data_IF_186434135820
#
_entry.id   IF_186434135820
#
_cell.length_a   1.000
_cell.length_b   1.000
_cell.length_c   1.000
_cell.angle_alpha   90.00
_cell.angle_beta   90.00
_cell.angle_gamma   90.00
#
_symmetry.space_group_name_H-M   'P 1'
#
loop_
_entity.id
_entity.type
_entity.pdbx_description
1 polymer ?
#
# COMPACT_ATOMS: atom_id res chain seq x y z
N UNK A 1 -0.15 -6.51 -12.98
CA UNK A 1 2.18 -6.23 -13.73
C UNK A 1 2.62 -7.42 -12.07
N UNK A 2 3.18 -8.11 -12.45
CA UNK A 2 4.22 -9.06 -11.69
C UNK A 2 5.72 -8.29 -11.86
N UNK A 3 6.24 -8.21 -10.36
CA UNK A 3 7.52 -8.20 -10.73
C UNK A 3 8.87 -9.21 -9.99
N UNK A 4 9.37 -9.82 -10.18
CA UNK A 4 9.79 -10.63 -9.72
C UNK A 4 8.71 -12.40 -10.22
N UNK A 5 9.27 -13.11 -11.06
CA UNK A 5 8.36 -14.17 -11.78
C UNK A 5 8.09 -15.32 -10.29
N UNK A 6 9.49 -15.77 -9.68
CA UNK A 6 9.55 -16.81 -9.07
C UNK A 6 9.99 -16.63 -7.54
N UNK A 7 9.29 -17.37 -6.68
CA UNK A 7 9.94 -17.16 -5.32
C UNK A 7 11.30 -17.41 -4.69
N UNK A 8 12.06 -18.80 -5.98
CA UNK A 8 13.31 -19.16 -5.51
C UNK A 8 14.15 -18.43 -6.60
N UNK A 9 14.10 -17.47 -6.84
CA UNK A 9 15.04 -16.72 -8.02
C UNK A 9 15.76 -15.40 -7.16
N UNK A 10 16.66 -15.64 -6.05
CA UNK A 10 16.99 -14.93 -5.04
C UNK A 10 17.62 -13.73 -5.71
N UNK A 11 18.13 -13.64 -6.78
CA UNK A 11 19.30 -13.10 -7.84
C UNK A 11 17.94 -11.43 -7.89
N UNK A 12 16.80 -11.61 -8.23
CA UNK A 12 15.82 -10.60 -8.72
C UNK A 12 16.12 -9.88 -7.47
N UNK A 13 16.59 -9.33 -6.60
CA UNK A 13 17.35 -8.47 -5.36
C UNK A 13 17.14 -7.51 -5.89
N UNK A 14 18.44 -7.52 -6.98
CA UNK A 14 18.49 -6.43 -7.44
C UNK A 14 17.31 -5.61 -8.07
N UNK A 15 16.73 -5.90 -8.94
CA UNK A 15 15.17 -5.21 -9.36
C UNK A 15 15.36 -4.23 -8.36
N UNK A 16 15.33 -2.82 -9.41
CA UNK A 16 15.03 -1.62 -8.81
C UNK A 16 13.65 -0.67 -9.69
N UNK A 17 12.44 -0.68 -9.51
CA UNK A 17 11.38 -0.16 -10.71
C UNK A 17 10.81 0.68 -9.70
N UNK A 18 10.56 2.13 -10.67
CA UNK A 18 9.98 2.95 -10.17
C UNK A 18 8.45 3.12 -10.73
N UNK A 19 7.33 3.53 -10.38
CA UNK A 19 6.50 2.91 -11.03
C UNK A 19 5.78 4.62 -10.95
N UNK A 20 5.19 5.60 -11.51
CA UNK A 20 4.73 6.97 -11.44
C UNK A 20 3.63 7.38 -12.35
N UNK A 21 2.77 8.24 -11.98
CA UNK A 21 1.84 8.65 -13.32
C UNK A 21 1.09 8.00 -13.79
N UNK A 22 1.09 6.20 -13.37
CA UNK A 22 -0.10 5.35 -14.17
C UNK A 22 -1.50 5.97 -13.23
N UNK A 23 -2.73 5.08 -14.12
CA UNK A 23 -3.60 4.82 -13.82
C UNK A 23 -3.99 4.01 -14.18
N UNK A 24 -4.88 3.05 -13.20
CA UNK A 24 -4.91 1.68 -13.35
C UNK A 24 -6.31 1.95 -12.82
N UNK A 25 -7.70 1.36 -13.85
CA UNK A 25 -8.98 1.45 -13.39
C UNK A 25 -9.90 -0.15 -14.35
N UNK A 26 -10.50 -0.23 -12.75
CA UNK A 26 -11.25 -2.16 -13.37
C UNK A 26 -10.14 -3.33 -13.21
N UNK A 27 -9.46 -3.17 -12.59
CA UNK A 27 -8.35 -3.92 -12.91
C UNK A 27 -8.28 -5.01 -11.60
N UNK A 28 -8.12 -6.09 -11.60
CA UNK A 28 -8.49 -7.29 -10.67
C UNK A 28 -7.49 -7.38 -9.55
N UNK A 29 -6.11 -7.33 -9.79
CA UNK A 29 -5.06 -7.05 -9.06
C UNK A 29 -3.68 -6.60 -9.28
N UNK A 30 -3.22 -6.38 -8.60
CA UNK A 30 -1.32 -6.74 -8.76
C UNK A 30 -0.63 -5.23 -9.24
N UNK A 31 -0.49 -4.09 -8.56
CA UNK A 31 -0.39 -2.81 -9.33
C UNK A 31 1.08 -2.31 -8.08
N UNK A 32 1.72 -3.29 -8.16
CA UNK A 32 2.37 -4.13 -8.73
C UNK A 32 2.17 -5.15 -7.87
N UNK A 33 2.36 -6.59 -7.86
CA UNK A 33 2.70 -7.71 -6.80
C UNK A 33 4.15 -7.60 -7.37
N UNK A 34 5.63 -7.79 -5.95
CA UNK A 34 6.92 -7.43 -5.92
C UNK A 34 7.69 -8.89 -5.24
N UNK A 35 8.41 -9.12 -5.58
CA UNK A 35 8.99 -10.13 -4.53
C UNK A 35 10.77 -9.97 -5.01
N UNK A 36 11.03 -10.22 -3.73
CA UNK A 36 12.77 -9.69 -3.73
C UNK A 36 13.16 -7.85 -3.96
N UNK A 37 12.69 -7.41 -4.86
CA UNK A 37 13.06 -6.57 -5.34
C UNK A 37 12.24 -4.79 -4.76
N UNK A 38 13.24 -3.95 -5.24
CA UNK A 38 12.39 -2.63 -4.37
C UNK A 38 11.97 -2.07 -5.36
N UNK A 39 10.41 -1.33 -4.96
CA UNK A 39 9.69 -0.67 -5.75
C UNK A 39 9.26 0.30 -5.47
N UNK A 40 9.32 1.91 -5.88
CA UNK A 40 8.77 2.99 -5.50
C UNK A 40 7.34 3.32 -6.50
N UNK A 41 6.13 3.59 -5.61
CA UNK A 41 5.36 4.03 -6.10
C UNK A 41 5.20 5.45 -5.64
N UNK A 42 4.75 6.68 -6.81
CA UNK A 42 4.33 7.81 -6.70
C UNK A 42 3.62 8.26 -7.60
N UNK A 43 2.89 9.06 -7.01
CA UNK A 43 1.85 9.70 -8.28
C UNK A 43 0.84 8.53 -8.41
N UNK A 44 0.18 7.60 -8.63
CA UNK A 44 -0.28 6.47 -9.41
C UNK A 44 -1.92 7.15 -8.91
N UNK A 45 -2.29 6.64 -9.61
CA UNK A 45 -4.04 6.78 -9.07
C UNK A 45 -4.68 5.35 -9.72
N UNK A 46 -5.53 4.52 -8.38
CA UNK A 46 -5.76 3.38 -8.55
C UNK A 46 -6.65 3.33 -8.34
N UNK A 47 -7.87 2.93 -9.12
CA UNK A 47 -9.64 2.36 -8.97
C UNK A 47 -9.89 1.65 -9.29
N UNK A 48 -10.76 1.07 -8.13
CA UNK A 48 -11.81 0.09 -9.06
C UNK A 48 -11.62 -1.50 -9.17
N UNK A 49 -10.48 -1.90 -8.25
CA UNK A 49 -9.69 -3.35 -8.09
C UNK A 49 -10.44 -4.45 -7.27
N UNK A 50 -10.14 -5.61 -8.17
CA UNK A 50 -11.34 -6.56 -7.73
C UNK A 50 -11.24 -6.91 -6.30
N UNK A 51 -9.30 -7.68 -6.06
CA UNK A 51 -8.85 -8.63 -5.15
C UNK A 51 -8.06 -7.77 -4.25
N UNK A 52 -7.01 -6.85 -4.58
CA UNK A 52 -6.17 -6.09 -3.79
C UNK A 52 -4.98 -5.13 -4.37
N UNK A 53 -4.63 -3.96 -4.56
CA UNK A 53 -4.09 -2.61 -5.38
C UNK A 53 -2.54 -3.44 -5.51
N UNK A 54 -1.86 -3.11 -4.13
CA UNK A 54 -0.48 -3.86 -3.89
C UNK A 54 -0.04 -5.05 -3.29
N UNK A 55 0.53 -5.34 -3.73
CA UNK A 55 1.47 -6.99 -3.22
C UNK A 55 2.54 -6.77 -2.71
N UNK A 56 2.97 -7.23 -1.39
CA UNK A 56 4.38 -7.73 -1.23
C UNK A 56 3.77 -9.51 -0.78
N UNK A 57 5.04 -10.25 -1.82
CA UNK A 57 6.10 -10.89 -1.76
C UNK A 57 7.07 -11.56 -0.67
N UNK A 58 7.46 -12.14 -0.89
CA UNK A 58 9.43 -12.67 -0.25
C UNK A 58 10.22 -11.25 -0.56
N UNK A 59 11.01 -10.80 0.75
CA UNK A 59 11.50 -9.86 0.81
C UNK A 59 11.22 -8.49 -0.13
N UNK A 60 10.21 -8.39 -0.68
CA UNK A 60 9.79 -7.06 -1.54
C UNK A 60 10.04 -6.06 -0.42
N UNK A 61 10.56 -5.02 -0.99
CA UNK A 61 10.81 -3.46 -0.29
C UNK A 61 9.55 -2.59 -1.27
N UNK A 62 8.42 -1.84 -0.74
CA UNK A 62 8.02 -1.29 -1.36
C UNK A 62 7.51 0.46 -0.71
N UNK A 63 7.79 1.12 -1.49
CA UNK A 63 8.10 2.73 -0.82
C UNK A 63 6.79 3.29 -1.60
N UNK A 64 5.33 3.65 -0.74
CA UNK A 64 4.10 4.06 -1.60
C UNK A 64 4.23 5.68 -1.26
N UNK A 65 4.08 6.71 -1.78
CA UNK A 65 4.30 7.98 -1.81
C UNK A 65 3.00 9.16 -2.75
N UNK A 66 2.07 9.68 -1.89
CA UNK A 66 1.23 10.74 -2.57
C UNK A 66 0.48 9.93 -3.93
N UNK A 67 -0.16 8.30 -3.54
CA UNK A 67 -0.59 7.58 -4.76
C UNK A 67 -2.28 7.68 -3.81
N UNK A 68 -2.91 7.95 -5.00
CA UNK A 68 -4.24 7.65 -4.82
C UNK A 68 -4.95 6.97 -4.92
N UNK A 69 -5.93 6.07 -4.01
CA UNK A 69 -6.41 4.57 -4.34
C UNK A 69 -7.93 4.71 -3.92
N UNK A 70 -8.40 4.61 -4.80
CA UNK A 70 -10.47 4.88 -4.59
C UNK A 70 -10.53 3.39 -4.77
N UNK A 71 -10.75 2.88 -3.33
CA UNK A 71 -11.54 1.27 -3.40
C UNK A 71 -13.15 1.39 -4.15
N UNK A 72 -13.43 0.33 -4.54
CA UNK A 72 -14.62 0.25 -5.45
C UNK A 72 -15.36 -0.94 -4.23
N UNK A 73 -16.16 -1.97 -4.60
CA UNK A 73 -16.75 -3.15 -3.68
C UNK A 73 -15.23 -3.53 -2.86
N UNK A 74 -13.74 -3.50 -3.03
CA UNK A 74 -13.32 -4.51 -2.09
C UNK A 74 -12.17 -3.11 -1.70
N UNK A 75 -11.66 -3.23 -0.54
CA UNK A 75 -11.11 -2.05 -0.11
C UNK A 75 -9.28 -2.42 0.10
N UNK A 76 -9.03 -3.05 0.31
CA UNK A 76 -7.88 -3.81 0.29
C UNK A 76 -6.64 -3.22 -0.27
N UNK A 77 -5.96 -2.12 -0.15
CA UNK A 77 -5.10 -1.28 -0.84
C UNK A 77 -3.59 -2.61 -0.82
N UNK A 78 -3.27 -2.83 0.30
CA UNK A 78 -2.08 -3.29 0.72
C UNK A 78 -2.74 -4.66 1.27
N UNK A 79 -1.59 -5.59 0.58
CA UNK A 79 -1.77 -7.47 0.76
C UNK A 79 0.03 -8.01 0.71
N UNK A 80 0.03 -8.66 1.98
CA UNK A 80 1.46 -9.15 1.91
C UNK A 80 0.60 -10.56 2.10
N UNK A 81 2.00 -11.38 0.97
CA UNK A 81 1.64 -12.44 0.90
C UNK A 81 3.03 -13.45 1.57
N UNK A 82 3.07 -14.06 2.75
CA UNK A 82 4.14 -14.48 3.34
C UNK A 82 4.10 -15.77 2.74
N UNK A 83 4.85 -15.65 1.43
CA UNK A 83 5.49 -16.44 0.80
C UNK A 83 6.93 -16.92 1.68
N UNK A 84 7.81 -18.08 2.00
CA UNK A 84 8.46 -17.91 3.05
C UNK A 84 10.30 -17.03 3.26
N UNK A 85 9.89 -15.93 3.61
CA UNK A 85 10.56 -14.84 4.52
C UNK A 85 9.99 -13.26 4.78
N UNK A 86 10.55 -13.17 5.67
CA UNK A 86 9.78 -11.46 6.43
C UNK A 86 10.14 -9.77 5.42
N UNK A 87 9.62 -9.12 5.33
CA UNK A 87 8.93 -8.31 4.55
C UNK A 87 9.03 -6.85 5.22
N UNK A 88 9.50 -6.14 4.69
CA UNK A 88 9.63 -4.61 5.44
C UNK A 88 8.58 -3.43 4.44
N UNK A 89 7.48 -3.16 4.52
CA UNK A 89 6.61 -2.04 4.52
C UNK A 89 6.88 -0.52 5.00
N UNK A 90 7.45 0.15 4.04
CA UNK A 90 7.34 2.02 4.78
C UNK A 90 6.09 2.34 4.24
N UNK A 91 5.09 2.92 5.45
CA UNK A 91 4.26 3.32 4.61
C UNK A 91 4.31 4.88 5.34
N UNK A 92 4.33 6.31 4.24
CA UNK A 92 4.95 7.58 5.00
C UNK A 92 3.56 7.74 5.52
N UNK A 93 2.85 8.08 6.65
CA UNK A 93 1.56 8.07 6.69
C UNK A 93 1.40 9.74 6.44
N UNK A 94 2.25 10.84 5.32
CA UNK A 94 2.20 11.98 5.36
C UNK A 94 0.72 12.31 4.56
N UNK A 95 -0.70 11.60 4.09
CA UNK A 95 -1.66 11.71 3.27
C UNK A 95 -2.77 12.15 4.26
N UNK A 96 -3.24 12.21 5.54
CA UNK A 96 -4.38 12.03 5.97
C UNK A 96 -3.97 13.36 7.23
N UNK A 97 -3.86 14.91 6.82
CA UNK A 97 -4.51 15.90 7.91
C UNK A 97 -4.65 17.22 7.08
N UNK A 98 -5.60 17.17 5.92
CA UNK A 98 -6.36 17.77 5.43
C UNK A 98 -7.59 17.06 5.06
N UNK A 99 -8.63 17.22 6.38
CA UNK A 99 -10.14 17.79 6.06
C UNK A 99 -10.35 17.14 7.61
N UNK A 100 -10.62 17.83 8.29
CA UNK A 100 -11.73 17.93 9.35
C UNK A 100 -11.15 18.83 10.45
N UNK A 101 -11.14 20.00 9.69
CA UNK A 101 -12.37 21.20 10.81
C UNK A 101 -13.68 20.44 11.33
N UNK A 102 -13.82 19.85 12.67
CA UNK A 102 -15.19 19.88 13.31
C UNK A 102 -15.03 19.03 14.80
N UNK A 103 -14.74 19.22 15.49
CA UNK A 103 -15.19 18.46 17.22
C UNK A 103 -13.99 18.01 17.85
N UNK A 104 -12.93 18.90 18.21
CA UNK A 104 -12.15 18.57 19.33
C UNK A 104 -12.65 18.85 20.58
N UNK A 105 -13.96 18.89 20.70
CA UNK A 105 -14.75 19.54 22.44
C UNK A 105 -15.30 18.44 22.79
N UNK A 106 -15.45 17.25 22.44
CA UNK A 106 -16.24 16.17 23.05
C UNK A 106 -15.79 15.07 23.99
N UNK A 107 -14.20 14.49 23.92
CA UNK A 107 -13.42 13.30 24.57
C UNK A 107 -12.98 13.82 25.82
N UNK A 108 -12.50 15.22 26.16
CA UNK A 108 -12.01 15.49 27.31
C UNK A 108 -12.67 15.91 28.69
N UNK A 109 -13.97 15.33 28.65
CA UNK A 109 -14.97 15.83 29.90
C UNK A 109 -15.90 14.31 30.40
N UNK A 110 -15.28 13.25 30.40
CA UNK A 110 -15.81 12.16 30.91
C UNK A 110 -14.72 11.35 31.84
N UNK A 111 -13.49 12.01 32.24
CA UNK A 111 -12.68 11.30 32.78
C UNK A 111 -12.03 12.60 34.27
N UNK A 112 -12.93 13.33 34.82
CA UNK A 112 -13.17 14.18 36.17
C UNK A 112 -14.43 14.00 36.51
N UNK A 113 -15.27 12.91 37.02
CA UNK A 113 -16.27 12.96 37.88
C UNK A 113 -16.63 11.87 38.35
N UNK A 114 -16.27 11.47 39.53
CA UNK A 114 -17.10 9.95 40.44
C UNK A 114 -16.02 9.26 40.70
N UNK A 115 -15.66 9.49 41.61
CA UNK A 115 -16.12 8.73 43.19
C UNK A 115 -16.83 7.43 42.69
#
# INVERSE_FOLDING_TARGET
>A
MLIGADPAHVDDRCIRVTIHHCFFDGTRQRHPRLRFGKVHLYNNYTRDWGIYAVCAGVEAQIVSQCNIYEGGHKKTVFKYMPEKVLCIFRQDDTMRLSILHTSWLQILMSAAAGC
#
